data_IF_250611119993
#
_entry.id   IF_250611119993
#
_cell.length_a   1.000
_cell.length_b   1.000
_cell.length_c   1.000
_cell.angle_alpha   90.00
_cell.angle_beta   90.00
_cell.angle_gamma   90.00
#
_symmetry.space_group_name_H-M   'P 1'
#
loop_
_entity.id
_entity.type
_entity.pdbx_description
1 polymer ?
#
# COMPACT_ATOMS: atom_id res chain seq x y z
N UNK A 1 -22.55 -11.17 13.02
CA UNK A 1 -21.46 -10.86 11.67
C UNK A 1 -20.59 -9.89 11.89
N UNK A 2 -19.69 -9.05 11.87
CA UNK A 2 -19.08 -8.14 11.82
C UNK A 2 -19.58 -6.95 10.97
N UNK A 3 -20.15 -6.03 11.32
CA UNK A 3 -20.42 -4.74 10.68
C UNK A 3 -19.16 -4.86 9.55
N UNK A 4 -19.91 -4.95 8.22
CA UNK A 4 -18.50 -4.63 7.62
C UNK A 4 -18.76 -2.85 6.73
N UNK A 5 -18.10 -2.09 7.68
CA UNK A 5 -17.86 -0.72 7.95
C UNK A 5 -17.19 -0.16 6.74
N UNK A 6 -17.47 -0.37 5.17
CA UNK A 6 -17.01 0.41 4.36
C UNK A 6 -18.22 1.16 3.77
N UNK A 7 -17.83 2.43 4.75
CA UNK A 7 -18.60 3.68 4.04
C UNK A 7 -17.29 4.63 3.17
N UNK A 8 -18.19 4.70 1.83
CA UNK A 8 -17.15 5.52 1.19
C UNK A 8 -17.34 6.89 1.21
N UNK A 9 -16.77 7.86 1.71
CA UNK A 9 -16.89 9.49 1.62
C UNK A 9 -16.59 10.20 0.76
N UNK A 10 -16.86 10.41 0.08
CA UNK A 10 -16.47 11.55 -1.38
C UNK A 10 -15.72 12.74 -0.91
N UNK A 11 -14.40 12.89 -0.72
CA UNK A 11 -13.07 14.24 -0.47
C UNK A 11 -12.63 14.79 -1.66
N UNK A 12 -13.09 15.86 -1.98
CA UNK A 12 -12.60 16.14 -3.55
C UNK A 12 -13.19 15.38 -4.48
N UNK A 13 -12.07 15.12 -5.34
CA UNK A 13 -12.50 14.12 -6.37
C UNK A 13 -11.87 12.51 -6.36
N UNK A 14 -11.84 12.34 -4.80
CA UNK A 14 -11.67 10.96 -4.18
C UNK A 14 -12.50 10.09 -3.46
N UNK A 15 -12.78 8.73 -3.33
CA UNK A 15 -13.21 8.32 -2.87
C UNK A 15 -12.14 7.86 -1.54
N UNK A 16 -12.76 7.75 -0.83
CA UNK A 16 -12.01 7.62 0.18
C UNK A 16 -12.39 5.85 1.23
N UNK A 17 -11.63 5.36 1.45
CA UNK A 17 -12.13 3.97 2.03
C UNK A 17 -10.70 4.03 3.18
N UNK A 18 -11.52 3.37 4.44
CA UNK A 18 -10.56 3.24 5.74
C UNK A 18 -10.81 1.84 5.53
N UNK A 19 -9.70 1.36 6.05
CA UNK A 19 -9.79 -0.47 6.09
C UNK A 19 -8.96 -0.44 7.79
N UNK A 20 -9.26 -1.63 8.18
CA UNK A 20 -8.30 -2.38 8.68
C UNK A 20 -7.96 -3.34 8.29
N UNK A 21 -6.31 -4.20 7.78
CA UNK A 21 -5.90 -5.42 7.62
C UNK A 21 -5.40 -6.04 8.53
N UNK A 22 -5.67 -7.10 9.25
CA UNK A 22 -5.10 -8.23 9.57
C UNK A 22 -3.96 -8.82 9.25
N UNK A 23 -2.68 -8.64 9.48
CA UNK A 23 -1.61 -8.37 9.26
C UNK A 23 -0.70 -10.02 10.07
N UNK A 24 -1.42 -10.58 11.15
CA UNK A 24 -0.67 -11.27 11.55
C UNK A 24 -0.07 -12.60 11.11
N UNK A 25 -1.13 -13.23 10.01
CA UNK A 25 -0.19 -14.27 8.92
C UNK A 25 0.73 -13.65 7.93
N UNK A 26 0.54 -12.39 7.27
CA UNK A 26 1.76 -11.80 6.53
C UNK A 26 2.90 -11.73 8.00
N UNK A 27 2.66 -11.30 8.93
CA UNK A 27 3.82 -11.12 9.75
C UNK A 27 4.79 -12.27 10.22
N UNK A 28 4.07 -13.20 10.44
CA UNK A 28 4.10 -14.78 10.78
C UNK A 28 5.48 -15.31 9.60
N UNK A 29 4.95 -15.04 8.30
CA UNK A 29 5.70 -15.84 6.94
C UNK A 29 6.56 -14.72 6.68
N UNK A 30 6.22 -13.33 6.42
CA UNK A 30 7.74 -12.40 5.92
C UNK A 30 8.73 -12.77 6.89
N UNK A 31 8.91 -12.66 8.32
CA UNK A 31 9.67 -12.38 8.95
C UNK A 31 10.98 -13.51 8.84
N UNK A 32 10.24 -15.18 8.47
CA UNK A 32 11.76 -16.03 8.54
C UNK A 32 11.91 -16.11 6.85
N UNK A 33 11.10 -15.45 6.10
CA UNK A 33 11.74 -15.04 4.78
C UNK A 33 12.81 -13.64 4.79
N UNK A 34 12.62 -12.89 5.32
CA UNK A 34 13.45 -11.65 5.28
C UNK A 34 14.67 -12.15 6.07
N UNK A 35 14.75 -12.55 7.17
CA UNK A 35 16.00 -13.43 7.60
C UNK A 35 16.86 -14.43 7.12
N UNK A 36 16.00 -15.21 5.57
CA UNK A 36 16.78 -15.94 4.36
C UNK A 36 17.32 -14.65 3.45
N UNK A 37 16.87 -14.18 3.03
CA UNK A 37 16.82 -13.20 2.17
C UNK A 37 18.13 -12.14 2.41
N UNK A 38 18.27 -11.65 4.03
CA UNK A 38 19.45 -10.93 4.02
C UNK A 38 20.59 -11.42 4.02
N UNK A 39 20.45 -13.66 4.55
CA UNK A 39 21.69 -14.11 4.46
C UNK A 39 22.29 -14.82 3.17
N UNK A 40 21.02 -14.50 1.76
CA UNK A 40 21.38 -15.16 0.52
C UNK A 40 21.81 -14.11 0.13
N UNK A 41 21.14 -12.43 -0.27
CA UNK A 41 21.07 -11.73 -0.93
C UNK A 41 21.79 -10.15 -0.47
N UNK A 42 22.26 -10.37 0.88
CA UNK A 42 22.36 -9.07 1.49
C UNK A 42 21.17 -8.07 1.39
N UNK A 43 20.00 -8.63 1.15
CA UNK A 43 18.81 -7.37 1.16
C UNK A 43 17.66 -8.15 2.84
N UNK A 44 17.26 -7.14 3.42
CA UNK A 44 15.99 -7.51 4.37
C UNK A 44 14.77 -6.91 4.09
N UNK A 45 14.26 -7.69 3.68
CA UNK A 45 12.65 -7.54 3.30
C UNK A 45 11.72 -6.98 4.82
N UNK A 46 10.94 -5.98 4.29
CA UNK A 46 10.12 -5.81 5.18
C UNK A 46 9.02 -5.61 5.10
N UNK A 47 7.75 -5.93 5.93
CA UNK A 47 6.32 -5.70 6.19
C UNK A 47 5.91 -4.97 4.88
N UNK A 48 6.55 -3.87 4.99
CA UNK A 48 6.32 -2.37 3.80
C UNK A 48 6.65 -3.01 2.73
N UNK A 49 7.51 -3.69 2.13
CA UNK A 49 7.38 -3.93 0.73
C UNK A 49 6.54 -5.28 0.21
N UNK A 50 5.67 -6.11 1.15
CA UNK A 50 4.60 -6.61 0.47
C UNK A 50 3.27 -5.82 0.72
N UNK A 51 3.46 -4.50 1.49
CA UNK A 51 2.27 -3.83 1.80
C UNK A 51 1.94 -2.88 0.08
N UNK A 52 3.38 -2.72 -0.29
CA UNK A 52 3.49 -1.86 -1.52
C UNK A 52 3.16 -3.27 -2.74
N UNK A 53 3.47 -4.19 -2.92
CA UNK A 53 3.32 -4.97 -3.43
C UNK A 53 2.01 -5.41 -3.73
N UNK A 54 0.84 -5.46 -2.38
CA UNK A 54 -0.81 -5.65 -2.58
C UNK A 54 -1.19 -4.61 -2.97
N UNK A 55 -0.82 -3.34 -2.57
CA UNK A 55 -1.48 -2.43 -3.01
C UNK A 55 -0.93 -2.02 -4.80
N UNK A 56 -0.26 -2.00 -5.48
CA UNK A 56 0.27 -2.34 -6.82
C UNK A 56 -1.12 -3.52 -7.66
N UNK A 57 -0.90 -4.90 -6.99
CA UNK A 57 -1.88 -5.31 -7.56
C UNK A 57 -3.25 -5.67 -7.43
N UNK A 58 -3.20 -4.99 -6.27
CA UNK A 58 -4.99 -4.16 -6.10
C UNK A 58 -5.42 -3.11 -7.27
N UNK A 59 -4.81 -2.04 -7.92
CA UNK A 59 -4.72 -1.34 -8.30
C UNK A 59 -4.59 -1.73 -9.66
N UNK A 60 -3.61 -2.31 -9.95
CA UNK A 60 -3.89 -3.23 -11.70
C UNK A 60 -5.37 -4.33 -11.74
N UNK A 61 -5.68 -4.49 -10.63
CA UNK A 61 -6.47 -5.72 -11.08
C UNK A 61 -8.05 -4.89 -11.71
N UNK A 62 -8.27 -3.96 -11.87
CA UNK A 62 -8.75 -2.81 -12.54
C UNK A 62 -8.46 -2.20 -13.76
N UNK A 63 -8.52 -3.09 -15.20
CA UNK A 63 -7.84 -2.07 -16.20
C UNK A 63 -8.13 -1.03 -16.56
N UNK A 64 -8.84 -0.16 -16.07
CA UNK A 64 -9.62 1.20 -16.52
C UNK A 64 -8.59 2.16 -15.47
N UNK A 65 -8.07 1.43 -14.26
CA UNK A 65 -7.58 2.19 -13.17
C UNK A 65 -5.76 2.62 -13.93
N UNK A 66 -5.34 2.50 -14.82
CA UNK A 66 -4.39 2.67 -15.39
C UNK A 66 -4.98 3.50 -16.45
N UNK A 67 -6.05 4.33 -16.95
CA UNK A 67 -6.40 5.29 -17.71
C UNK A 67 -5.29 4.98 -19.00
N UNK A 68 -5.02 4.03 -19.73
CA UNK A 68 -4.93 3.86 -20.86
C UNK A 68 -3.13 4.50 -20.90
N UNK A 69 -1.97 4.05 -19.11
CA UNK A 69 -1.07 4.01 -18.93
C UNK A 69 -0.51 2.97 -18.95
N UNK A 70 0.60 2.67 -19.44
CA UNK A 70 1.11 1.40 -19.82
C UNK A 70 1.67 0.68 -19.14
N UNK A 71 1.94 1.10 -17.42
CA UNK A 71 2.89 0.62 -16.40
C UNK A 71 2.29 1.50 -15.23
N UNK A 72 2.34 0.72 -13.96
CA UNK A 72 1.77 1.32 -12.57
C UNK A 72 3.14 2.38 -12.29
N UNK A 73 3.26 3.70 -12.16
CA UNK A 73 4.16 4.49 -11.46
C UNK A 73 4.37 4.45 -9.99
N UNK A 74 5.08 4.13 -9.11
CA UNK A 74 4.64 4.08 -7.64
C UNK A 74 5.52 5.27 -7.00
N UNK A 75 4.93 6.52 -6.72
CA UNK A 75 6.36 7.11 -5.11
C UNK A 75 5.73 6.34 -4.05
N UNK A 76 6.72 6.18 -3.15
CA UNK A 76 7.11 5.91 -1.97
C UNK A 76 7.31 6.87 -0.63
N UNK A 77 6.88 7.41 0.25
CA UNK A 77 6.97 8.56 0.86
C UNK A 77 7.55 7.83 2.21
N UNK A 78 8.68 7.96 2.83
CA UNK A 78 9.08 6.97 4.04
C UNK A 78 9.42 7.95 5.33
N UNK A 79 9.64 7.50 6.32
CA UNK A 79 10.20 7.54 7.20
C UNK A 79 9.50 8.90 7.62
N UNK A 80 8.22 9.26 7.87
CA UNK A 80 7.68 10.60 7.88
C UNK A 80 7.90 11.59 7.04
N UNK A 81 8.16 11.10 5.72
CA UNK A 81 8.50 12.06 5.34
C UNK A 81 9.87 12.45 4.56
N UNK A 82 10.82 11.60 5.37
CA UNK A 82 12.19 12.09 4.95
C UNK A 82 12.86 11.42 4.00
N UNK A 83 12.44 10.22 3.57
CA UNK A 83 12.46 9.27 2.55
C UNK A 83 11.97 9.33 1.32
N UNK A 84 11.68 9.84 0.22
CA UNK A 84 10.73 9.74 -0.95
C UNK A 84 12.42 8.08 -2.09
N UNK A 85 10.82 7.24 -2.48
CA UNK A 85 11.57 6.20 -3.71
C UNK A 85 10.58 6.10 -4.50
N UNK A 86 10.77 6.68 -5.76
CA UNK A 86 10.07 6.41 -7.07
C UNK A 86 10.45 5.47 -7.76
N UNK A 87 9.62 4.62 -8.00
CA UNK A 87 9.49 2.51 -8.33
C UNK A 87 8.78 2.95 -9.99
N UNK A 88 9.61 2.67 -10.78
CA UNK A 88 9.20 2.80 -12.49
C UNK A 88 8.43 1.45 -12.75
N UNK A 89 7.50 1.17 -13.50
CA UNK A 89 6.75 -0.05 -13.46
C UNK A 89 6.61 -0.98 -12.56
N UNK A 90 5.98 -0.35 -11.63
CA UNK A 90 5.85 -1.58 -10.46
C UNK A 90 5.06 -2.26 -10.50
N UNK A 91 3.89 -2.52 -11.79
CA UNK A 91 3.12 -3.51 -11.61
C UNK A 91 4.07 -4.71 -12.59
N UNK A 92 5.30 -4.46 -12.86
CA UNK A 92 6.26 -5.49 -13.49
C UNK A 92 7.34 -6.23 -12.29
N UNK A 93 7.35 -5.92 -11.02
CA UNK A 93 7.67 -5.87 -10.24
C UNK A 93 7.75 -6.41 -9.06
N UNK A 94 8.63 -8.01 -9.07
CA UNK A 94 8.78 -8.63 -7.72
C UNK A 94 8.50 -7.97 -6.39
N UNK A 95 8.16 -8.47 -5.30
CA UNK A 95 8.30 -7.88 -4.30
C UNK A 95 10.12 -7.97 -3.74
N UNK A 96 10.80 -8.72 -4.15
CA UNK A 96 12.39 -8.41 -3.91
C UNK A 96 13.04 -7.41 -5.06
N UNK A 97 12.28 -6.87 -5.96
CA UNK A 97 13.23 -5.88 -6.91
C UNK A 97 12.51 -4.71 -5.98
N UNK A 98 11.06 -4.46 -5.02
CA UNK A 98 10.75 -3.60 -4.66
C UNK A 98 11.50 -2.79 -3.42
N UNK A 99 11.97 -4.12 -2.86
CA UNK A 99 12.52 -4.25 -1.73
C UNK A 99 13.97 -3.04 -2.09
N UNK A 100 14.53 -4.19 -2.69
CA UNK A 100 16.29 -3.83 -3.38
C UNK A 100 16.55 -2.04 -4.10
N UNK A 101 15.28 -1.20 -4.50
CA UNK A 101 14.75 -0.28 -5.40
C UNK A 101 14.99 0.81 -4.06
N UNK A 102 13.90 0.05 -3.04
CA UNK A 102 13.38 0.89 -1.62
C UNK A 102 14.83 1.06 -0.86
N UNK A 103 15.70 0.16 -0.80
CA UNK A 103 17.12 -0.07 0.18
C UNK A 103 18.20 0.41 -0.84
N UNK A 104 18.67 0.62 -1.96
CA UNK A 104 19.10 1.15 -2.47
C UNK A 104 18.69 2.93 -2.98
N UNK A 105 17.53 3.28 -2.83
CA UNK A 105 17.02 4.17 -2.91
C UNK A 105 18.16 5.44 -1.77
N UNK A 106 19.04 6.71 -2.38
CA UNK A 106 19.45 7.65 -1.33
C UNK A 106 18.27 7.96 -0.32
N UNK A 107 18.35 8.80 0.63
CA UNK A 107 17.93 9.79 1.43
C UNK A 107 17.71 11.29 0.93
N UNK A 108 16.80 11.05 -0.02
CA UNK A 108 16.82 11.90 -0.93
C UNK A 108 15.42 13.10 -0.52
N UNK A 109 15.36 13.96 -0.57
CA UNK A 109 14.39 14.71 -0.59
C UNK A 109 12.80 14.73 -1.50
N UNK A 110 11.66 15.86 -0.69
CA UNK A 110 10.69 14.87 -2.25
C UNK A 110 11.02 15.85 -3.69
N UNK A 111 10.89 14.88 -4.57
CA UNK A 111 11.32 15.20 -5.67
C UNK A 111 10.83 16.35 -6.32
N UNK A 112 11.65 17.18 -7.38
CA UNK A 112 11.18 18.95 -7.46
C UNK A 112 9.96 18.74 -8.53
N UNK A 113 8.75 19.63 -8.13
CA UNK A 113 7.76 19.64 -9.27
C UNK A 113 7.65 19.50 -10.24
N UNK A 114 6.87 18.45 -11.05
CA UNK A 114 6.60 18.05 -12.25
C UNK A 114 7.83 17.03 -13.10
N UNK A 115 8.44 16.62 -11.87
CA UNK A 115 9.31 15.99 -12.34
C UNK A 115 9.35 14.30 -12.41
N UNK A 116 7.92 13.96 -11.37
CA UNK A 116 7.45 12.28 -11.94
C UNK A 116 5.78 13.15 -11.51
N UNK A 117 5.24 11.64 -12.30
CA UNK A 117 3.99 11.68 -12.08
C UNK A 117 3.44 10.19 -11.91
N UNK A 118 3.56 9.76 -10.24
CA UNK A 118 3.16 8.65 -10.44
C UNK A 118 1.31 8.30 -10.70
N UNK A 119 1.39 7.54 -10.29
CA UNK A 119 -0.32 6.87 -10.44
C UNK A 119 0.01 6.12 -9.05
N UNK A 120 0.22 5.95 -8.41
CA UNK A 120 0.17 5.22 -6.89
C UNK A 120 0.93 6.51 -6.14
N UNK A 121 0.75 6.75 -5.12
CA UNK A 121 1.02 7.61 -3.87
C UNK A 121 1.21 6.85 -2.53
N UNK A 122 1.98 6.17 -2.02
CA UNK A 122 2.05 5.74 -1.29
C UNK A 122 3.16 6.21 0.22
N UNK A 123 2.27 6.49 1.26
CA UNK A 123 3.04 7.30 2.74
C UNK A 123 2.69 5.93 3.69
N UNK A 124 3.83 5.87 4.01
CA UNK A 124 4.28 5.77 5.43
C UNK A 124 4.07 6.52 6.44
N UNK A 125 3.00 7.18 7.20
CA UNK A 125 2.68 8.20 8.20
C UNK A 125 3.26 7.02 9.49
N UNK A 126 3.11 6.58 9.66
CA UNK A 126 3.18 6.01 11.42
C UNK A 126 2.31 7.07 12.43
N UNK A 127 2.05 7.67 11.70
CA UNK A 127 0.60 8.47 12.53
C UNK A 127 0.09 10.06 11.84
N UNK A 128 -1.45 9.56 11.75
CA UNK A 128 -2.21 10.61 11.17
C UNK A 128 -1.61 11.77 9.59
N UNK A 129 -2.60 11.17 8.47
CA UNK A 129 -2.54 11.20 7.45
C UNK A 129 -2.51 12.82 7.26
N UNK A 130 -3.52 13.61 7.77
CA UNK A 130 -3.89 14.60 7.06
C UNK A 130 -2.63 16.13 6.89
N UNK A 131 -1.51 15.71 7.19
CA UNK A 131 -0.51 16.40 7.05
C UNK A 131 0.55 16.79 5.75
N UNK A 132 0.02 15.36 5.15
CA UNK A 132 0.82 15.24 3.81
C UNK A 132 0.15 15.68 2.95
N UNK A 133 -0.23 16.57 2.46
CA UNK A 133 -0.36 17.07 1.12
C UNK A 133 1.01 16.80 0.19
N UNK A 134 1.85 16.03 0.10
CA UNK A 134 2.85 16.65 -1.03
C UNK A 134 2.01 16.51 -2.50
N UNK A 135 2.29 18.28 -2.78
CA UNK A 135 2.44 19.15 -3.65
C UNK A 135 2.61 18.67 -4.50
N UNK A 136 1.95 17.00 -5.23
CA UNK A 136 2.04 16.70 -7.00
C UNK A 136 1.12 17.60 -7.75
N UNK A 137 2.31 17.93 -9.31
CA UNK A 137 1.57 18.89 -9.99
C UNK A 137 0.81 17.72 -10.63
N UNK A 138 0.21 16.69 -10.80
CA UNK A 138 -0.82 16.01 -10.75
C UNK A 138 -1.28 15.29 -9.82
N UNK A 139 -2.60 14.91 -10.16
CA UNK A 139 -3.15 13.87 -8.77
C UNK A 139 -2.80 12.73 -9.15
N UNK A 140 -2.50 11.82 -8.41
CA UNK A 140 -2.43 10.78 -8.60
C UNK A 140 -3.62 9.84 -8.40
N UNK A 141 -3.66 8.59 -9.39
CA UNK A 141 -4.54 7.53 -9.56
C UNK A 141 -5.36 7.42 -8.03
N UNK A 142 -4.06 6.47 -7.19
CA UNK A 142 -4.27 6.46 -6.06
C UNK A 142 -3.51 6.96 -5.36
N UNK A 143 -4.01 7.43 -3.66
CA UNK A 143 -3.25 7.63 -2.52
C UNK A 143 -3.41 6.88 -1.61
N UNK A 144 -2.34 5.69 -1.32
CA UNK A 144 -2.21 4.79 0.30
C UNK A 144 -1.70 5.28 0.90
N UNK A 145 -2.36 5.77 2.44
CA UNK A 145 -1.31 6.03 3.91
C UNK A 145 -1.95 4.39 4.73
N UNK A 146 -0.61 4.15 5.02
CA UNK A 146 -0.40 2.81 5.83
C UNK A 146 -0.54 3.71 7.45
N UNK A 147 -0.86 3.47 8.55
CA UNK A 147 0.03 3.37 9.87
C UNK A 147 0.96 2.37 10.44
N UNK A 148 0.63 2.85 12.03
CA UNK A 148 1.60 1.73 12.01
C UNK A 148 0.80 0.51 12.96
N UNK A 149 1.36 -0.98 13.12
CA UNK A 149 0.95 -1.65 13.34
C UNK A 149 0.11 -2.21 15.24
N UNK A 150 -0.93 -2.35 15.44
CA UNK A 150 -1.25 -2.60 16.33
C UNK A 150 -1.58 -3.88 16.88
N UNK A 151 -1.48 -4.48 18.12
CA UNK A 151 -1.73 -5.47 18.36
C UNK A 151 -3.45 -5.58 19.21
N UNK A 152 -4.13 -6.59 18.80
CA UNK A 152 -5.70 -6.50 19.20
C UNK A 152 -5.78 -7.89 19.43
N UNK A 153 -6.70 -7.61 20.66
CA UNK A 153 -7.14 -9.01 21.12
C UNK A 153 -8.37 -9.34 19.98
N UNK A 154 -9.28 -10.54 19.34
CA UNK A 154 -10.05 -10.76 18.98
C UNK A 154 -10.57 -11.99 19.38
N UNK A 155 -11.99 -12.30 19.19
CA UNK A 155 -12.47 -13.85 19.39
C UNK A 155 -12.72 -14.30 18.02
N UNK A 156 -12.29 -15.37 17.93
CA UNK A 156 -12.68 -16.23 16.94
C UNK A 156 -13.10 -17.66 17.46
N UNK A 157 -14.18 -18.31 16.43
CA UNK A 157 -14.71 -19.33 17.27
C UNK A 157 -14.83 -19.76 18.89
N UNK A 158 -15.05 -18.43 19.46
CA UNK A 158 -14.95 -18.71 20.92
C UNK A 158 -13.97 -18.45 22.15
N UNK A 159 -12.67 -18.64 20.93
CA UNK A 159 -11.48 -18.33 21.40
C UNK A 159 -11.15 -17.04 21.50
N UNK A 160 -9.86 -16.31 22.76
CA UNK A 160 -9.49 -15.28 21.88
C UNK A 160 -8.01 -15.68 20.99
N UNK A 161 -8.09 -14.89 20.23
CA UNK A 161 -7.40 -14.89 19.06
C UNK A 161 -6.23 -13.80 19.43
N UNK A 162 -4.61 -13.20 18.83
CA UNK A 162 -4.23 -12.01 18.98
C UNK A 162 -4.38 -11.65 17.24
N UNK A 163 -4.69 -10.88 16.98
CA UNK A 163 -4.52 -9.67 15.68
C UNK A 163 -3.62 -8.92 15.37
N UNK A 164 -3.03 -8.69 14.72
CA UNK A 164 -1.52 -7.61 14.20
C UNK A 164 -2.65 -6.71 12.97
N UNK A 165 -2.96 -5.85 13.55
CA UNK A 165 -3.72 -4.82 12.72
C UNK A 165 -3.65 -3.76 12.01
N UNK A 166 -3.13 -3.44 10.78
CA UNK A 166 -2.72 -1.94 10.18
C UNK A 166 -3.82 -1.65 9.97
N UNK A 167 -3.84 -0.42 10.27
CA UNK A 167 -4.90 0.84 9.71
C UNK A 167 -4.42 1.32 8.17
N UNK A 168 -5.36 1.21 7.21
CA UNK A 168 -4.63 1.87 6.20
C UNK A 168 -5.96 3.03 5.51
N UNK A 169 -5.85 4.10 4.91
CA UNK A 169 -6.73 4.98 4.17
C UNK A 169 -6.64 5.02 2.80
N UNK A 170 -7.34 4.30 1.88
CA UNK A 170 -6.84 4.12 0.09
C UNK A 170 -8.36 5.57 -0.10
N UNK A 171 -7.11 6.15 -0.76
CA UNK A 171 -8.21 7.17 -2.16
C UNK A 171 -7.77 6.77 -3.34
N UNK A 172 -8.84 6.83 -4.23
CA UNK A 172 -9.58 6.33 -5.22
C UNK A 172 -9.99 7.74 -5.82
N UNK A 173 -9.29 8.16 -7.14
CA UNK A 173 -9.52 9.26 -8.41
C UNK A 173 -11.03 9.32 -8.85
N UNK A 174 -11.72 9.48 -8.61
CA UNK A 174 -13.31 9.34 -8.99
C UNK A 174 -13.60 9.83 -9.83
N UNK A 175 -12.33 10.35 -10.89
CA UNK A 175 -12.54 10.91 -12.78
C UNK A 175 -11.72 10.20 -12.94
N UNK A 176 -11.55 9.24 -12.56
CA UNK A 176 -10.43 7.69 -13.32
C UNK A 176 -11.45 6.43 -13.37
N UNK A 177 -11.81 6.27 -11.56
CA UNK A 177 -12.85 5.43 -11.96
C UNK A 177 -14.37 5.31 -11.35
N UNK A 178 -15.12 5.34 -11.24
CA UNK A 178 -16.74 4.68 -10.81
C UNK A 178 -16.48 4.11 -9.28
N UNK A 179 -17.46 4.65 -8.06
CA UNK A 179 -17.06 3.81 -7.01
C UNK A 179 -17.36 2.45 -6.95
N UNK A 180 -18.20 1.51 -8.01
CA UNK A 180 -18.44 0.20 -7.79
C UNK A 180 -17.06 -0.15 -8.16
N UNK A 181 -15.90 0.75 -8.81
CA UNK A 181 -14.55 -0.46 -9.27
C UNK A 181 -13.61 0.29 -8.05
N UNK A 182 -13.56 1.57 -7.71
CA UNK A 182 -12.84 1.80 -6.44
C UNK A 182 -12.68 1.04 -5.46
N UNK A 183 -14.25 0.62 -4.78
CA UNK A 183 -14.34 -0.11 -3.91
C UNK A 183 -14.03 -1.90 -3.93
N UNK A 184 -13.93 -2.03 -5.29
CA UNK A 184 -12.98 -3.80 -5.37
C UNK A 184 -11.50 -3.76 -5.73
N UNK A 185 -10.67 -2.36 -5.67
CA UNK A 185 -9.37 -2.15 -5.44
C UNK A 185 -9.27 -2.45 -3.79
N UNK A 186 -10.30 -1.66 -3.60
CA UNK A 186 -10.49 -1.34 -1.20
C UNK A 186 -9.98 -2.94 -1.08
N UNK A 187 -11.44 -3.63 -1.39
CA UNK A 187 -11.77 -5.16 -1.01
C UNK A 187 -10.07 -6.00 -1.53
N UNK A 188 -9.98 -5.95 -2.46
CA UNK A 188 -8.19 -6.90 -3.50
C UNK A 188 -7.73 -6.39 -2.30
N UNK A 189 -7.20 -5.34 -2.16
CA UNK A 189 -6.11 -4.63 -1.23
C UNK A 189 -6.12 -5.57 0.19
N UNK A 190 -7.24 -5.25 1.06
CA UNK A 190 -7.35 -5.60 1.95
C UNK A 190 -7.54 -7.41 2.19
N UNK A 191 -8.40 -8.12 0.61
CA UNK A 191 -7.72 -9.84 0.61
C UNK A 191 -6.44 -10.08 0.39
N UNK A 192 -5.52 -9.52 -0.24
CA UNK A 192 -4.05 -9.77 -0.44
C UNK A 192 -3.18 -9.39 0.74
N UNK A 193 -3.54 -8.46 1.67
CA UNK A 193 -2.49 -8.32 2.69
C UNK A 193 -2.99 -9.49 3.68
N UNK A 194 -4.51 -9.75 3.49
CA UNK A 194 -4.84 -10.86 4.74
C UNK A 194 -4.46 -12.25 4.07
N UNK A 195 -4.12 -12.56 3.00
CA UNK A 195 -3.92 -13.42 2.30
C UNK A 195 -2.66 -12.93 1.27
N UNK A 196 -1.27 -13.18 2.21
CA UNK A 196 -0.14 -12.71 1.57
C UNK A 196 0.34 -13.99 0.74
N UNK A 197 -0.08 -15.36 0.47
CA UNK A 197 0.32 -16.38 -0.52
C UNK A 197 -0.03 -15.11 -2.18
N UNK A 198 -1.38 -15.03 -2.19
CA UNK A 198 -1.64 -14.34 -3.20
C UNK A 198 -0.70 -13.03 -3.82
N UNK A 199 0.54 -12.96 -2.91
CA UNK A 199 1.17 -11.99 -3.30
C UNK A 199 2.63 -12.80 -4.49
N UNK A 200 2.49 -13.82 -3.87
CA UNK A 200 3.45 -14.83 -4.82
C UNK A 200 3.04 -15.18 -6.28
N UNK A 201 2.13 -15.53 -6.47
CA UNK A 201 1.49 -15.70 -7.62
C UNK A 201 0.98 -14.04 -8.44
#
# INVERSE_FOLDING_TARGET
>A
APRDTRHATRVDNFYLYSLEANMAYLAAISTPIAVQCEKLIGGRYSLFDYVVRAAVKACISEPEWLAGDSAAELLMVLDKGEKYVFIENASGKTIYNIAMERLAAPAAGPPPAGSITPNILLCDSGVNVEAQRTVLPEMPHSIISIGGTTPKTGIEAGRPVSKLILPVTLYVNANILPECKASKIAAEFKTLLENPVLLLL
#
